data_IF_272138835617
#
_entry.id   IF_272138835617
#
_cell.length_a   1.000
_cell.length_b   1.000
_cell.length_c   1.000
_cell.angle_alpha   90.00
_cell.angle_beta   90.00
_cell.angle_gamma   90.00
#
_symmetry.space_group_name_H-M   'P 1'
#
loop_
_entity.id
_entity.type
_entity.pdbx_description
1 polymer ?
#
# COMPACT_ATOMS: atom_id res chain seq x y z
N UNK A 1 -40.74 -3.05 3.49
CA UNK A 1 -40.11 -2.78 4.79
C UNK A 1 -39.03 -3.40 4.61
N UNK A 2 -38.70 -4.63 5.26
CA UNK A 2 -37.63 -5.53 5.29
C UNK A 2 -36.02 -5.11 4.56
N UNK A 3 -36.18 -5.11 3.45
CA UNK A 3 -34.93 -4.49 2.98
C UNK A 3 -34.88 -3.27 2.82
N UNK A 4 -35.52 -2.40 2.98
CA UNK A 4 -35.04 -0.84 2.97
C UNK A 4 -33.96 -0.87 4.38
N UNK A 5 -34.40 -1.65 5.47
CA UNK A 5 -33.94 -1.93 6.95
C UNK A 5 -32.71 -2.52 6.83
N UNK A 6 -32.84 -3.67 6.17
CA UNK A 6 -31.63 -4.56 6.20
C UNK A 6 -30.31 -3.51 5.09
N UNK A 7 -30.79 -2.74 4.01
CA UNK A 7 -29.79 -1.31 3.60
C UNK A 7 -29.38 -0.58 4.42
N UNK A 8 -30.03 0.10 5.47
CA UNK A 8 -29.62 0.89 6.57
C UNK A 8 -28.97 0.31 7.48
N UNK A 9 -28.93 -0.89 7.34
CA UNK A 9 -28.25 -1.53 8.93
C UNK A 9 -26.61 -2.24 7.80
N UNK A 10 -26.35 -2.02 6.60
CA UNK A 10 -25.27 -2.57 6.32
C UNK A 10 -23.91 -2.08 6.21
N UNK A 11 -23.41 -2.55 7.26
CA UNK A 11 -22.02 -2.57 7.38
C UNK A 11 -20.90 -2.56 6.97
N UNK A 12 -20.95 -3.51 5.43
CA UNK A 12 -19.72 -3.94 5.31
C UNK A 12 -19.10 -2.68 4.18
N UNK A 13 -19.46 -1.73 3.43
CA UNK A 13 -18.83 -0.49 3.26
C UNK A 13 -17.98 0.47 4.68
N UNK A 14 -18.85 0.19 5.65
CA UNK A 14 -17.42 0.61 6.47
C UNK A 14 -16.65 -0.31 7.27
N UNK A 15 -16.74 -1.22 7.15
CA UNK A 15 -15.43 -2.12 7.09
C UNK A 15 -14.40 -1.82 5.56
N UNK A 16 -15.02 -1.94 4.74
CA UNK A 16 -14.17 -1.40 3.62
C UNK A 16 -12.81 -0.11 3.86
N UNK A 17 -13.60 0.56 4.10
CA UNK A 17 -13.14 1.74 4.68
C UNK A 17 -11.79 1.58 5.48
N UNK A 18 -12.40 1.02 6.66
CA UNK A 18 -11.30 0.75 8.11
C UNK A 18 -9.80 -0.36 7.61
N UNK A 19 -10.32 -1.16 6.56
CA UNK A 19 -9.10 -2.29 5.85
C UNK A 19 -8.65 -1.00 4.65
N UNK A 20 -9.55 -0.16 4.05
CA UNK A 20 -8.52 -0.10 3.06
C UNK A 20 -7.36 1.72 3.77
N UNK A 21 -7.63 2.11 4.50
CA UNK A 21 -6.74 2.94 5.21
C UNK A 21 -5.88 2.18 5.39
N UNK A 22 -5.99 0.83 6.15
CA UNK A 22 -4.83 -0.19 6.76
C UNK A 22 -3.84 -0.18 5.26
N UNK A 23 -4.50 -0.80 4.67
CA UNK A 23 -3.81 -1.03 3.23
C UNK A 23 -3.12 0.34 2.59
N UNK A 24 -3.60 1.56 2.28
CA UNK A 24 -2.95 2.34 2.65
C UNK A 24 -1.88 3.02 3.13
N UNK A 25 -1.70 2.29 4.25
CA UNK A 25 -0.84 3.08 5.37
C UNK A 25 0.45 1.90 5.00
N UNK A 26 -0.02 0.78 4.50
CA UNK A 26 1.15 -0.49 4.09
C UNK A 26 1.72 -0.43 2.72
N UNK A 27 0.57 0.58 1.88
CA UNK A 27 1.19 0.81 0.45
C UNK A 27 2.82 1.92 0.79
N UNK A 28 2.11 2.91 1.23
CA UNK A 28 3.03 4.07 1.77
C UNK A 28 4.55 3.73 2.07
N UNK A 29 4.47 2.51 3.31
CA UNK A 29 5.11 1.93 3.68
C UNK A 29 6.18 1.08 2.78
N UNK A 30 5.47 0.20 2.20
CA UNK A 30 6.14 -0.66 1.27
C UNK A 30 7.08 0.33 -0.26
N UNK A 31 6.34 1.26 -0.84
CA UNK A 31 7.12 2.29 -1.36
C UNK A 31 7.89 3.17 -0.92
N UNK A 32 8.00 3.37 0.36
CA UNK A 32 9.18 3.56 0.97
C UNK A 32 10.18 3.05 1.09
N UNK A 33 10.18 1.47 1.14
CA UNK A 33 11.10 0.40 1.65
C UNK A 33 12.05 0.17 -0.14
N UNK A 34 10.49 0.29 -1.00
CA UNK A 34 11.47 0.09 -2.54
C UNK A 34 12.00 1.24 -2.85
N UNK A 35 11.77 2.28 -2.54
CA UNK A 35 12.79 3.39 -2.85
C UNK A 35 14.79 2.87 -2.70
N UNK A 36 14.13 2.85 -0.96
CA UNK A 36 15.62 2.60 -0.34
C UNK A 36 16.60 1.53 -1.27
N UNK A 37 15.90 0.44 -1.20
CA UNK A 37 16.15 -0.96 -2.38
C UNK A 37 16.51 -0.34 -3.77
N UNK A 38 15.77 0.15 -4.45
CA UNK A 38 16.11 0.64 -5.91
C UNK A 38 17.56 1.87 -5.61
N UNK A 39 17.72 2.66 -4.88
CA UNK A 39 19.01 3.55 -4.58
C UNK A 39 20.45 2.47 -4.14
N UNK A 40 20.56 1.58 -3.07
CA UNK A 40 21.23 0.94 -3.01
C UNK A 40 21.66 -0.09 -4.25
N UNK A 41 20.76 -0.65 -4.88
CA UNK A 41 20.71 -1.20 -6.47
C UNK A 41 21.23 -0.71 -7.00
N UNK A 42 20.71 0.80 -7.43
CA UNK A 42 21.44 1.87 -8.43
C UNK A 42 22.69 1.82 -8.03
N UNK A 43 23.30 2.23 -6.59
CA UNK A 43 24.34 2.77 -5.94
C UNK A 43 25.59 1.37 -6.68
N UNK A 44 25.18 0.26 -6.10
CA UNK A 44 25.85 -1.23 -6.70
C UNK A 44 26.19 -1.20 -8.07
N UNK A 45 25.18 -0.77 -8.81
CA UNK A 45 25.45 -0.82 -10.13
C UNK A 45 26.42 -0.32 -10.72
N UNK A 46 26.25 1.35 -10.35
CA UNK A 46 27.56 2.25 -10.69
C UNK A 46 28.54 2.34 -10.21
N UNK A 47 29.01 1.30 -9.12
CA UNK A 47 29.73 0.76 -8.25
C UNK A 47 30.49 0.49 -9.02
N UNK A 48 30.21 -0.82 -9.62
CA UNK A 48 30.86 -1.98 -10.73
C UNK A 48 30.80 -1.10 -12.38
N UNK A 49 30.13 -0.17 -12.68
CA UNK A 49 30.10 0.84 -13.89
C UNK A 49 31.56 1.28 -13.65
N UNK A 50 31.98 1.40 -12.60
CA UNK A 50 32.99 2.68 -12.63
C UNK A 50 34.64 2.10 -12.64
N UNK A 51 34.22 0.72 -12.22
CA UNK A 51 35.46 0.03 -11.88
C UNK A 51 35.80 -0.95 -13.23
N UNK A 52 35.15 -0.91 -14.40
CA UNK A 52 35.19 -1.38 -15.44
C UNK A 52 35.26 -0.37 -16.41
#
# INVERSE_FOLDING_TARGET
MAKFVKLIKNTEGATAIEYGLIAALIAVAAIGAMQGIGDSLSATFTDVSNEL
#
